data_IF_354731329467
#
_entry.id   IF_354731329467
#
_cell.length_a   1.000
_cell.length_b   1.000
_cell.length_c   1.000
_cell.angle_alpha   90.00
_cell.angle_beta   90.00
_cell.angle_gamma   90.00
#
_symmetry.space_group_name_H-M   'P 1'
#
loop_
_entity.id
_entity.type
_entity.pdbx_description
1 polymer ?
#
# COMPACT_ATOMS: atom_id res chain seq x y z
N UNK A 1 -10.17 -20.57 -0.75
CA UNK A 1 -11.19 -19.59 -0.06
C UNK A 1 -12.42 -20.29 0.92
N UNK A 2 -13.42 -21.13 -0.35
CA UNK A 2 -14.43 -21.47 0.39
C UNK A 2 -14.22 -22.39 1.93
N UNK A 3 -13.33 -22.88 2.25
CA UNK A 3 -13.14 -23.77 3.30
C UNK A 3 -12.78 -22.83 4.40
N UNK A 4 -12.11 -21.40 4.11
CA UNK A 4 -11.73 -20.63 5.18
C UNK A 4 -13.16 -19.75 5.70
N UNK A 5 -13.83 -19.42 4.71
CA UNK A 5 -15.00 -18.51 4.62
C UNK A 5 -16.53 -19.29 5.12
N UNK A 6 -16.59 -20.87 4.73
CA UNK A 6 -17.44 -21.50 5.42
C UNK A 6 -17.90 -21.41 7.02
N UNK A 7 -16.58 -21.10 7.89
CA UNK A 7 -16.63 -21.39 8.67
C UNK A 7 -17.14 -19.73 9.55
N UNK A 8 -17.31 -18.99 8.84
CA UNK A 8 -17.57 -17.71 9.42
C UNK A 8 -18.78 -16.90 9.01
N UNK A 9 -18.94 -17.77 7.47
CA UNK A 9 -20.36 -17.62 6.69
C UNK A 9 -21.62 -16.91 7.83
N UNK A 10 -22.26 -17.72 8.17
CA UNK A 10 -22.86 -17.27 9.39
C UNK A 10 -22.76 -16.03 10.22
N UNK A 11 -21.76 -15.80 10.61
CA UNK A 11 -21.23 -14.49 11.04
C UNK A 11 -21.37 -13.35 10.83
N UNK A 12 -20.95 -13.55 9.56
CA UNK A 12 -20.70 -12.41 8.66
C UNK A 12 -21.97 -12.33 7.95
N UNK A 13 -22.91 -12.88 8.10
CA UNK A 13 -24.32 -12.24 7.24
C UNK A 13 -24.85 -12.07 8.75
N UNK A 14 -25.11 -12.50 10.12
CA UNK A 14 -25.38 -11.87 11.39
C UNK A 14 -24.84 -10.62 11.84
N UNK A 15 -23.68 -9.96 10.66
CA UNK A 15 -23.02 -8.98 11.34
C UNK A 15 -23.30 -8.16 10.65
N UNK A 16 -23.68 -8.26 9.17
CA UNK A 16 -24.08 -7.35 8.12
C UNK A 16 -25.31 -6.90 8.08
N UNK A 17 -26.79 -7.60 8.83
CA UNK A 17 -27.70 -7.54 9.25
C UNK A 17 -27.58 -6.41 10.37
N UNK A 18 -26.73 -6.53 11.18
CA UNK A 18 -27.06 -5.85 12.64
C UNK A 18 -26.30 -4.17 12.23
N UNK A 19 -25.76 -4.27 11.26
CA UNK A 19 -25.29 -3.09 10.95
C UNK A 19 -25.82 -1.79 10.09
N UNK A 20 -25.69 -0.90 10.47
CA UNK A 20 -26.46 0.08 9.54
C UNK A 20 -25.07 0.34 8.32
N UNK A 21 -24.69 -0.46 7.00
CA UNK A 21 -24.05 -0.02 6.34
C UNK A 21 -24.42 1.10 5.23
N UNK A 22 -23.93 1.86 4.69
CA UNK A 22 -24.14 2.96 3.89
C UNK A 22 -22.51 2.92 2.93
N UNK A 23 -22.64 2.93 1.48
CA UNK A 23 -21.78 4.18 0.98
C UNK A 23 -21.93 5.74 0.87
N UNK A 24 -20.44 5.71 0.75
CA UNK A 24 -19.98 7.10 1.26
C UNK A 24 -20.09 7.92 -0.19
N UNK A 25 -20.24 6.90 -1.59
CA UNK A 25 -19.94 7.29 -2.86
C UNK A 25 -21.40 7.13 -3.72
N UNK A 26 -21.39 7.92 -4.29
CA UNK A 26 -22.25 7.28 -5.69
C UNK A 26 -22.14 6.50 -6.02
N UNK A 27 -21.59 5.47 -6.34
CA UNK A 27 -21.56 4.30 -6.62
C UNK A 27 -22.32 3.08 -5.55
N UNK A 28 -23.34 2.19 -5.98
CA UNK A 28 -24.14 1.68 -5.14
C UNK A 28 -24.36 0.38 -5.29
N UNK A 29 -23.45 0.08 -6.62
CA UNK A 29 -23.41 -1.20 -7.05
C UNK A 29 -22.70 -2.61 -5.67
N UNK A 30 -22.19 -2.41 -4.84
CA UNK A 30 -21.55 -3.34 -4.23
C UNK A 30 -22.55 -2.83 -2.81
N UNK A 31 -23.43 -2.13 -2.84
CA UNK A 31 -25.03 -2.37 -1.54
C UNK A 31 -26.33 -2.70 -2.11
N UNK A 32 -25.99 -2.98 -3.31
CA UNK A 32 -27.12 -3.61 -4.18
C UNK A 32 -26.28 -5.30 -4.67
N UNK A 33 -25.04 -5.07 -4.88
CA UNK A 33 -24.89 -6.60 -4.56
C UNK A 33 -24.94 -7.09 -3.12
N UNK A 34 -24.35 -6.37 -1.96
CA UNK A 34 -24.54 -6.75 -0.52
C UNK A 34 -26.31 -7.78 -0.64
N UNK A 35 -26.93 -6.51 -0.92
CA UNK A 35 -28.80 -6.74 -0.67
C UNK A 35 -28.91 -7.98 -1.29
N UNK A 36 -28.52 -8.71 -2.57
CA UNK A 36 -29.11 -9.26 -3.35
C UNK A 36 -28.19 -10.91 -2.63
N UNK A 37 -27.13 -10.43 -2.18
CA UNK A 37 -26.86 -11.49 -1.21
C UNK A 37 -27.70 -11.80 -0.02
N UNK A 38 -27.87 -11.31 0.55
CA UNK A 38 -28.66 -11.10 1.79
C UNK A 38 -30.01 -11.87 1.40
N UNK A 39 -30.98 -11.31 0.63
CA UNK A 39 -31.97 -12.03 -0.12
C UNK A 39 -31.62 -13.61 -0.11
N UNK A 40 -30.66 -13.80 -0.73
CA UNK A 40 -30.07 -14.90 -1.40
C UNK A 40 -29.45 -15.95 -0.43
N UNK A 41 -29.86 -15.55 0.72
CA UNK A 41 -28.37 -16.84 1.87
C UNK A 41 -29.23 -18.05 2.04
N UNK A 42 -30.48 -17.68 1.98
CA UNK A 42 -31.01 -19.30 2.55
C UNK A 42 -30.94 -20.35 1.11
N UNK A 43 -30.99 -19.42 -0.22
CA UNK A 43 -30.62 -20.73 -1.17
C UNK A 43 -30.06 -21.32 -1.36
N UNK A 44 -30.18 -23.29 -1.18
CA UNK A 44 -29.29 -23.75 -1.96
C UNK A 44 -28.49 -24.45 -2.69
N UNK A 45 -29.14 -23.87 -4.02
CA UNK A 45 -28.24 -23.81 -5.10
C UNK A 45 -26.82 -22.87 -5.30
N UNK A 46 -26.31 -24.17 -6.03
CA UNK A 46 -24.84 -23.33 -6.42
C UNK A 46 -25.35 -22.08 -7.27
N UNK A 47 -25.85 -21.97 -8.01
CA UNK A 47 -26.40 -21.00 -9.61
C UNK A 47 -27.23 -20.06 -8.70
N UNK A 48 -27.02 -18.60 -9.28
CA UNK A 48 -27.82 -17.85 -8.86
C UNK A 48 -28.43 -16.75 -10.18
N UNK A 49 -29.58 -17.31 -10.71
CA UNK A 49 -29.72 -15.82 -11.72
C UNK A 49 -29.83 -14.40 -11.45
N UNK A 50 -28.49 -13.40 -12.18
CA UNK A 50 -27.71 -12.18 -11.53
C UNK A 50 -28.16 -11.19 -13.08
N UNK A 51 -29.02 -11.64 -13.45
CA UNK A 51 -29.14 -10.71 -14.99
C UNK A 51 -29.09 -9.15 -15.12
N UNK A 52 -29.39 -8.57 -13.76
CA UNK A 52 -29.52 -7.26 -13.22
C UNK A 52 -28.31 -6.88 -12.77
N UNK A 53 -27.39 -7.96 -11.83
CA UNK A 53 -26.30 -7.63 -10.61
C UNK A 53 -25.08 -6.62 -11.59
N UNK A 54 -24.91 -5.59 -11.48
CA UNK A 54 -23.29 -4.78 -11.83
C UNK A 54 -22.64 -5.23 -10.74
N UNK A 55 -21.64 -5.69 -11.20
CA UNK A 55 -19.79 -6.40 -10.84
C UNK A 55 -19.28 -5.44 -11.05
N UNK A 56 -19.29 -4.11 -11.68
CA UNK A 56 -18.00 -3.58 -12.22
C UNK A 56 -17.71 -3.16 -10.88
N UNK A 57 -17.39 -3.08 -9.64
CA UNK A 57 -16.48 -2.81 -8.55
C UNK A 57 -15.49 -4.26 -8.29
N UNK A 58 -15.82 -5.05 -8.77
CA UNK A 58 -14.84 -6.68 -8.82
C UNK A 58 -13.68 -7.04 -10.36
N UNK A 59 -12.85 -6.94 -10.03
CA UNK A 59 -11.61 -7.03 -10.67
C UNK A 59 -12.16 -8.49 -11.68
N UNK A 60 -11.60 -7.85 -12.78
CA UNK A 60 -11.59 -9.18 -14.18
C UNK A 60 -11.19 -10.76 -13.57
N UNK A 61 -10.46 -11.01 -12.42
CA UNK A 61 -9.94 -12.33 -11.71
C UNK A 61 -11.35 -12.96 -11.15
N UNK A 62 -11.85 -11.94 -10.28
CA UNK A 62 -13.21 -11.66 -9.74
C UNK A 62 -14.27 -12.40 -10.68
N UNK A 63 -14.42 -11.61 -11.69
CA UNK A 63 -15.66 -11.64 -12.14
C UNK A 63 -15.70 -12.70 -12.93
N UNK A 64 -14.59 -13.30 -13.95
CA UNK A 64 -14.44 -14.87 -13.93
C UNK A 64 -14.63 -15.94 -13.43
N UNK A 65 -14.43 -15.61 -12.03
CA UNK A 65 -14.93 -16.88 -10.75
C UNK A 65 -16.40 -16.41 -10.23
N UNK A 66 -16.77 -15.62 -10.35
CA UNK A 66 -18.05 -15.37 -10.42
C UNK A 66 -19.24 -15.76 -11.33
N UNK A 67 -18.79 -14.87 -12.35
CA UNK A 67 -19.72 -15.15 -13.36
C UNK A 67 -19.57 -16.34 -14.41
N UNK A 68 -20.65 -17.10 -14.62
CA UNK A 68 -20.67 -18.40 -15.16
C UNK A 68 -21.53 -18.32 -17.06
N UNK A 69 -21.71 -19.02 -17.97
CA UNK A 69 -22.34 -18.81 -18.70
C UNK A 69 -22.74 -19.97 -18.79
N UNK A 70 -24.05 -20.68 -18.43
CA UNK A 70 -25.00 -21.98 -18.43
C UNK A 70 -26.11 -21.26 -19.56
N UNK A 71 -26.48 -22.94 -20.36
CA UNK A 71 -27.43 -22.58 -21.08
C UNK A 71 -28.27 -21.28 -21.57
N UNK A 72 -26.72 -20.44 -22.31
CA UNK A 72 -27.10 -18.70 -22.88
C UNK A 72 -27.55 -18.41 -21.92
N UNK A 73 -27.72 -18.30 -21.01
CA UNK A 73 -27.92 -17.32 -19.90
C UNK A 73 -26.64 -17.30 -19.07
N UNK A 74 -26.21 -15.76 -18.35
CA UNK A 74 -25.27 -15.46 -17.68
C UNK A 74 -26.03 -15.94 -15.94
N UNK A 75 -25.06 -16.33 -15.22
CA UNK A 75 -25.20 -16.89 -14.02
C UNK A 75 -24.49 -16.88 -13.39
N UNK A 76 -24.45 -16.44 -11.66
CA UNK A 76 -23.14 -16.44 -11.04
C UNK A 76 -23.29 -17.55 -9.96
N UNK A 77 -22.06 -17.51 -9.70
CA UNK A 77 -21.69 -18.75 -8.53
C UNK A 77 -21.73 -18.16 -7.41
N UNK A 78 -22.84 -18.70 -6.15
CA UNK A 78 -23.11 -18.39 -5.24
C UNK A 78 -21.95 -18.00 -4.29
N UNK A 79 -21.20 -19.44 -4.08
CA UNK A 79 -20.30 -19.33 -3.24
C UNK A 79 -19.24 -18.29 -3.13
N UNK A 80 -19.07 -17.88 -4.56
CA UNK A 80 -17.82 -17.21 -5.24
C UNK A 80 -18.60 -15.59 -5.37
N UNK A 81 -19.30 -15.18 -5.29
CA UNK A 81 -20.17 -14.16 -5.11
C UNK A 81 -20.01 -14.27 -3.96
N UNK A 82 -20.56 -14.83 -2.44
CA UNK A 82 -20.54 -14.16 -1.29
C UNK A 82 -18.80 -13.95 -0.83
N UNK A 83 -18.16 -14.95 -1.36
CA UNK A 83 -16.48 -14.34 -0.68
C UNK A 83 -16.35 -12.93 -1.11
N UNK A 84 -16.73 -12.91 -2.88
CA UNK A 84 -16.05 -11.55 -3.41
C UNK A 84 -16.48 -10.46 -3.19
N UNK A 85 -18.04 -10.43 -2.34
CA UNK A 85 -18.82 -9.51 -2.07
C UNK A 85 -18.32 -8.61 -0.58
N UNK A 86 -17.57 -10.19 0.45
CA UNK A 86 -17.32 -9.67 1.73
C UNK A 86 -16.08 -9.46 1.46
N UNK A 87 -15.16 -9.51 0.46
CA UNK A 87 -13.70 -9.21 0.12
C UNK A 87 -14.09 -7.73 0.02
N UNK A 88 -14.67 -7.35 -1.02
CA UNK A 88 -14.82 -5.92 -1.32
C UNK A 88 -15.32 -4.94 -0.14
N UNK A 89 -16.22 -5.45 0.82
CA UNK A 89 -17.05 -4.65 1.76
C UNK A 89 -16.07 -4.37 2.89
N UNK A 90 -14.85 -5.48 2.95
CA UNK A 90 -14.35 -5.24 3.99
C UNK A 90 -12.92 -4.37 3.56
N UNK A 91 -12.89 -4.15 1.77
CA UNK A 91 -11.86 -3.26 1.59
C UNK A 91 -12.76 -1.75 1.01
N UNK A 92 -13.56 -1.75 0.86
CA UNK A 92 -14.35 -0.30 1.16
C UNK A 92 -14.77 0.69 2.56
N UNK A 93 -15.03 -0.51 3.53
CA UNK A 93 -14.97 0.07 5.10
C UNK A 93 -13.85 0.25 5.24
N UNK A 94 -12.28 0.06 4.81
CA UNK A 94 -11.44 -0.02 5.33
C UNK A 94 -10.75 1.70 4.46
N UNK A 95 -10.83 1.98 2.98
CA UNK A 95 -11.00 2.95 2.37
C UNK A 95 -11.85 4.14 2.61
N UNK A 96 -12.74 3.86 3.48
CA UNK A 96 -13.82 5.25 3.42
C UNK A 96 -15.18 5.07 2.75
N UNK A 97 -14.95 4.06 1.38
CA UNK A 97 -16.44 4.70 0.71
C UNK A 97 -17.41 3.75 0.74
N UNK A 98 -17.35 2.61 1.95
CA UNK A 98 -18.45 2.48 3.04
C UNK A 98 -18.56 3.07 4.62
N UNK A 99 -19.58 3.12 5.15
CA UNK A 99 -19.51 3.42 6.38
C UNK A 99 -20.57 2.58 7.32
N UNK A 100 -20.51 2.72 8.34
CA UNK A 100 -21.42 2.48 9.54
C UNK A 100 -21.84 2.82 10.30
N UNK A 101 -23.55 3.66 10.44
CA UNK A 101 -23.81 4.30 11.41
C UNK A 101 -23.34 4.51 12.78
N UNK A 102 -23.19 4.95 13.26
CA UNK A 102 -22.26 5.15 14.70
C UNK A 102 -21.04 4.52 15.45
N UNK A 103 -20.67 4.11 14.17
CA UNK A 103 -19.65 3.90 14.22
C UNK A 103 -18.11 4.81 14.19
N UNK A 104 -17.30 4.73 15.52
CA UNK A 104 -16.05 5.98 15.15
C UNK A 104 -15.32 5.22 13.97
N UNK A 105 -15.11 4.42 14.24
CA UNK A 105 -13.84 3.88 13.02
C UNK A 105 -14.50 3.50 11.84
N UNK A 106 -15.43 3.04 11.52
CA UNK A 106 -15.72 3.24 10.31
C UNK A 106 -16.92 4.42 10.25
N UNK A 107 -16.83 5.30 10.37
CA UNK A 107 -17.85 6.30 10.45
C UNK A 107 -17.64 6.63 8.84
N UNK A 108 -18.93 7.77 8.64
CA UNK A 108 -18.37 8.62 7.66
C UNK A 108 -17.56 10.07 7.61
N UNK A 109 -16.69 9.84 6.71
CA UNK A 109 -15.88 10.53 7.23
C UNK A 109 -16.44 12.13 6.26
N UNK A 110 -17.29 12.18 5.40
CA UNK A 110 -17.78 13.37 4.51
C UNK A 110 -18.60 13.73 6.05
N UNK A 111 -19.27 13.20 7.36
CA UNK A 111 -20.04 13.73 8.25
C UNK A 111 -18.97 14.71 9.06
N UNK A 112 -17.50 14.55 9.07
CA UNK A 112 -16.47 15.54 9.85
C UNK A 112 -16.23 16.47 8.88
N UNK A 113 -16.44 16.78 7.43
CA UNK A 113 -16.50 18.25 6.64
C UNK A 113 -17.03 18.86 6.91
N UNK A 114 -16.64 20.35 6.28
CA UNK A 114 -17.34 21.59 6.38
C UNK A 114 -19.00 20.90 5.37
N UNK A 115 -19.93 21.61 6.23
CA UNK A 115 -21.13 21.99 4.77
C UNK A 115 -20.97 22.48 3.88
N UNK A 116 -21.71 22.25 2.50
CA UNK A 116 -21.84 23.02 1.83
C UNK A 116 -21.81 24.53 1.65
N UNK A 117 -23.14 24.51 2.88
CA UNK A 117 -23.17 25.82 3.40
C UNK A 117 -22.11 26.74 4.05
N UNK A 118 -21.71 26.75 4.78
CA UNK A 118 -20.02 26.65 5.66
C UNK A 118 -18.96 26.78 4.33
N UNK A 119 -19.02 25.62 3.13
CA UNK A 119 -18.36 25.86 2.11
C UNK A 119 -18.03 27.36 1.48
N UNK A 120 -19.51 26.93 0.62
CA UNK A 120 -19.83 27.95 -0.29
C UNK A 120 -19.28 29.47 -0.39
N UNK A 121 -19.59 30.39 0.85
CA UNK A 121 -18.82 31.52 0.98
C UNK A 121 -17.46 31.95 0.95
N UNK A 122 -16.48 30.54 1.35
CA UNK A 122 -15.06 30.66 1.47
C UNK A 122 -14.18 30.49 0.31
N UNK A 123 -15.12 29.65 -0.58
CA UNK A 123 -14.51 29.19 -2.18
C UNK A 123 -14.24 30.10 -2.72
N UNK A 124 -14.30 31.65 -2.94
CA UNK A 124 -13.86 32.28 -3.92
C UNK A 124 -12.24 32.72 -3.12
N UNK A 125 -12.20 32.81 -1.82
CA UNK A 125 -11.18 33.07 -1.05
C UNK A 125 -9.77 31.84 -1.11
N UNK A 126 -10.31 30.57 -1.22
CA UNK A 126 -9.59 29.39 -0.78
C UNK A 126 -9.68 29.54 -3.23
N UNK A 127 -10.04 29.75 -3.62
CA UNK A 127 -9.47 29.53 -5.10
C UNK A 127 -8.53 30.86 -5.57
N UNK A 128 -8.68 31.80 -4.78
CA UNK A 128 -7.04 32.94 -5.12
C UNK A 128 -5.97 32.60 -4.63
N UNK A 129 -6.12 32.34 -3.17
CA UNK A 129 -5.01 31.52 -2.40
C UNK A 129 -4.47 30.06 -3.14
N UNK A 130 -4.89 29.44 -3.82
CA UNK A 130 -4.35 28.13 -4.41
C UNK A 130 -3.82 28.90 -6.09
N UNK A 131 -4.11 29.87 -6.55
CA UNK A 131 -3.91 30.59 -7.95
C UNK A 131 -4.97 30.05 -8.75
N UNK A 132 -6.09 29.33 -8.62
CA UNK A 132 -6.93 28.63 -9.23
C UNK A 132 -8.27 29.30 -9.39
N UNK A 133 -8.82 29.38 -10.51
CA UNK A 133 -10.24 29.99 -10.81
C UNK A 133 -11.16 29.79 -9.99
N UNK A 134 -12.40 30.81 -10.22
CA UNK A 134 -13.43 30.59 -9.22
C UNK A 134 -14.48 30.36 -10.17
N UNK A 135 -14.23 30.90 -10.94
CA UNK A 135 -15.65 30.55 -12.04
C UNK A 135 -15.67 28.87 -12.68
N UNK A 136 -16.54 28.38 -12.46
CA UNK A 136 -16.75 26.65 -13.02
C UNK A 136 -16.16 26.34 -14.61
N UNK A 137 -16.34 27.32 -15.76
CA UNK A 137 -16.12 27.29 -16.82
C UNK A 137 -14.60 27.69 -17.04
N UNK A 138 -14.09 28.55 -16.16
CA UNK A 138 -12.88 28.91 -16.58
C UNK A 138 -12.02 28.35 -15.58
N UNK A 139 -12.52 27.42 -14.69
CA UNK A 139 -11.79 26.22 -14.11
C UNK A 139 -11.21 25.22 -14.74
N UNK A 140 -12.46 24.64 -15.55
CA UNK A 140 -12.83 23.79 -16.39
C UNK A 140 -11.98 23.93 -17.63
N UNK A 141 -11.78 24.80 -18.07
CA UNK A 141 -10.71 25.44 -18.90
C UNK A 141 -9.12 25.57 -18.77
N UNK A 142 -8.73 25.74 -17.27
CA UNK A 142 -7.55 25.86 -16.88
C UNK A 142 -7.21 24.33 -17.12
N UNK A 143 -8.08 23.42 -16.33
CA UNK A 143 -7.74 22.04 -15.82
C UNK A 143 -7.33 21.72 -17.50
N UNK A 144 -8.46 21.45 -17.90
CA UNK A 144 -7.83 20.96 -19.95
C UNK A 144 -7.47 21.39 -20.31
N UNK A 145 -6.55 22.76 -20.09
CA UNK A 145 -5.41 23.24 -20.99
C UNK A 145 -4.20 22.79 -19.90
N UNK A 146 -4.14 22.52 -19.04
CA UNK A 146 -3.08 22.36 -17.69
C UNK A 146 -2.57 20.53 -18.08
N UNK A 147 -3.75 20.03 -18.16
CA UNK A 147 -3.55 18.71 -18.41
C UNK A 147 -4.06 18.41 -19.62
N UNK A 148 -3.79 18.88 -20.73
CA UNK A 148 -3.50 19.06 -22.56
C UNK A 148 -1.96 19.19 -22.68
N UNK A 149 -1.72 19.96 -21.92
CA UNK A 149 -0.41 20.88 -22.10
C UNK A 149 1.19 19.57 -21.37
N UNK A 150 0.05 19.17 -20.15
CA UNK A 150 1.27 18.08 -19.84
C UNK A 150 1.15 16.87 -20.21
N UNK A 151 0.20 16.61 -21.21
CA UNK A 151 -0.21 15.51 -22.17
C UNK A 151 0.67 15.81 -23.13
N UNK A 152 0.83 16.58 -23.88
CA UNK A 152 1.93 16.75 -25.24
C UNK A 152 3.54 16.91 -24.43
N UNK A 153 3.77 17.01 -23.62
CA UNK A 153 5.08 17.40 -22.87
C UNK A 153 5.47 15.46 -22.77
N UNK A 154 4.49 14.67 -22.33
CA UNK A 154 5.03 13.57 -21.55
C UNK A 154 4.62 12.55 -23.05
N UNK A 155 3.83 12.84 -24.21
CA UNK A 155 3.95 12.69 -25.50
C UNK A 155 5.56 12.52 -25.95
N UNK A 156 6.26 14.21 -25.79
CA UNK A 156 7.38 14.54 -26.10
C UNK A 156 8.68 13.23 -25.52
N UNK A 157 8.52 13.79 -24.24
CA UNK A 157 9.74 12.76 -23.44
C UNK A 157 9.09 11.38 -24.06
N UNK A 158 8.22 10.83 -24.35
CA UNK A 158 8.32 9.23 -24.75
C UNK A 158 8.31 9.09 -25.96
N UNK A 159 8.59 10.23 -27.17
CA UNK A 159 8.77 10.10 -28.22
C UNK A 159 10.43 9.27 -28.29
N UNK A 160 10.88 9.62 -27.27
CA UNK A 160 12.92 9.51 -28.05
C UNK A 160 12.53 8.32 -27.58
N UNK A 161 11.64 7.78 -26.25
CA UNK A 161 11.64 6.17 -26.04
C UNK A 161 12.51 5.54 -25.24
N UNK A 162 13.31 6.17 -24.84
CA UNK A 162 14.65 5.74 -23.96
C UNK A 162 14.34 5.35 -22.61
N UNK A 163 13.39 6.10 -21.80
CA UNK A 163 13.43 5.78 -20.53
C UNK A 163 11.91 5.28 -20.18
N UNK A 164 10.82 6.00 -20.82
CA UNK A 164 8.97 5.60 -20.24
C UNK A 164 8.76 5.50 -21.82
N UNK A 165 8.28 4.44 -21.75
CA UNK A 165 7.55 3.75 -23.15
C UNK A 165 5.96 3.08 -22.63
N UNK A 166 4.92 3.49 -23.36
CA UNK A 166 3.66 2.42 -23.37
C UNK A 166 3.55 1.38 -23.63
N UNK A 167 3.02 0.49 -23.49
CA UNK A 167 2.87 -1.19 -23.80
C UNK A 167 1.62 -0.75 -24.71
N UNK A 168 1.35 -2.34 -25.83
CA UNK A 168 0.49 -2.30 -26.52
C UNK A 168 -0.87 -1.94 -26.36
N UNK A 169 -1.03 -2.04 -24.61
CA UNK A 169 -2.47 -2.19 -23.62
C UNK A 169 -2.63 -0.66 -22.96
N UNK A 170 -1.36 0.50 -23.36
CA UNK A 170 -1.33 1.78 -22.79
C UNK A 170 -1.26 1.62 -21.06
N UNK A 171 -0.29 0.69 -20.79
CA UNK A 171 0.37 1.02 -19.81
C UNK A 171 1.73 1.41 -19.78
N UNK A 172 1.87 2.21 -18.65
CA UNK A 172 3.40 3.12 -18.56
C UNK A 172 4.48 1.92 -18.37
N UNK A 173 5.59 1.90 -18.83
CA UNK A 173 6.56 0.56 -19.04
C UNK A 173 7.74 1.43 -18.85
N UNK A 174 8.58 1.36 -17.45
CA UNK A 174 9.98 2.25 -17.62
C UNK A 174 11.06 1.05 -18.02
N UNK A 175 11.51 1.63 -18.56
CA UNK A 175 12.61 0.37 -19.59
C UNK A 175 14.22 0.94 -18.43
N UNK A 176 14.90 -0.74 -17.68
CA UNK A 176 15.55 -0.02 -17.30
C UNK A 176 17.06 0.37 -17.62
N UNK A 177 17.55 1.36 -16.95
CA UNK A 177 18.63 2.22 -16.71
C UNK A 177 19.86 1.13 -17.38
N UNK A 178 20.44 1.33 -18.85
CA UNK A 178 21.50 0.77 -18.74
C UNK A 178 22.74 1.19 -18.59
N UNK A 179 23.43 0.40 -17.61
CA UNK A 179 24.73 0.53 -17.12
C UNK A 179 25.96 1.26 -18.32
N UNK A 180 26.08 2.08 -17.87
CA UNK A 180 27.65 2.36 -18.52
C UNK A 180 28.64 1.86 -18.98
N UNK A 181 28.75 1.78 -20.35
CA UNK A 181 30.20 0.84 -20.39
C UNK A 181 31.34 0.88 -19.73
N UNK A 182 31.63 -0.26 -19.41
CA UNK A 182 32.63 -0.08 -18.09
C UNK A 182 34.23 0.95 -18.71
N UNK A 183 34.43 1.69 -18.53
CA UNK A 183 35.71 2.66 -18.90
C UNK A 183 37.19 1.69 -19.28
N UNK A 184 37.92 1.95 -20.29
CA UNK A 184 39.18 1.15 -20.25
C UNK A 184 39.74 1.07 -18.91
N UNK A 185 40.76 -0.05 -18.28
CA UNK A 185 41.60 0.31 -17.27
C UNK A 185 40.97 -0.30 -16.19
N UNK A 186 39.09 -0.19 -16.32
CA UNK A 186 38.53 0.02 -14.62
C UNK A 186 38.81 -1.41 -14.27
N UNK A 187 38.62 -2.72 -14.68
CA UNK A 187 39.12 -3.76 -14.00
C UNK A 187 40.22 -4.10 -13.61
N UNK A 188 41.31 -3.11 -14.30
CA UNK A 188 42.72 -2.90 -13.51
C UNK A 188 43.11 -1.91 -12.60
N UNK A 189 42.57 -1.17 -12.64
CA UNK A 189 41.95 0.04 -11.28
C UNK A 189 41.49 -0.73 -9.89
N UNK A 190 40.51 -1.87 -10.23
CA UNK A 190 40.06 -2.44 -9.03
C UNK A 190 40.76 -3.19 -8.37
N UNK A 191 41.75 -4.09 -9.60
CA UNK A 191 42.43 -5.47 -9.05
C UNK A 191 43.72 -4.84 -8.26
N UNK A 192 43.99 -3.32 -8.51
CA UNK A 192 45.27 -2.85 -7.98
C UNK A 192 44.49 -2.30 -6.80
N UNK A 193 43.18 -1.65 -6.58
CA UNK A 193 42.96 -1.50 -5.47
C UNK A 193 42.46 -2.36 -4.34
N UNK A 194 41.99 -3.52 -4.89
CA UNK A 194 41.86 -4.85 -3.91
C UNK A 194 43.56 -5.43 -3.59
N UNK A 195 44.13 -5.34 -4.35
CA UNK A 195 45.60 -5.48 -4.00
C UNK A 195 46.05 -4.33 -3.03
N UNK A 196 45.79 -3.34 -2.49
CA UNK A 196 46.32 -2.05 -1.65
C UNK A 196 45.26 -2.57 -0.60
N UNK A 197 44.09 -2.52 -0.50
CA UNK A 197 42.62 -2.10 0.30
C UNK A 197 43.16 -3.73 1.65
N UNK A 198 43.50 -3.11 2.86
CA UNK A 198 43.42 -4.44 3.93
C UNK A 198 42.09 -4.83 4.00
N UNK A 199 42.33 -6.37 4.22
CA UNK A 199 41.40 -7.33 4.93
C UNK A 199 41.06 -6.63 6.03
N UNK A 200 39.09 -6.15 6.55
CA UNK A 200 38.96 -5.55 7.52
C UNK A 200 37.83 -6.28 8.43
N UNK A 201 37.44 -6.79 9.25
CA UNK A 201 35.97 -7.72 9.50
C UNK A 201 34.71 -6.64 9.34
N UNK A 202 34.07 -7.08 9.70
CA UNK A 202 32.86 -6.31 9.45
C UNK A 202 32.70 -4.95 10.95
N UNK A 203 33.37 -6.31 11.90
CA UNK A 203 33.21 -5.06 13.37
C UNK A 203 34.31 -4.04 13.02
N UNK A 204 35.28 -4.06 12.52
CA UNK A 204 36.58 -3.38 12.42
C UNK A 204 35.99 -2.04 11.50
N UNK A 205 34.96 -2.47 10.39
CA UNK A 205 34.89 -1.03 9.60
C UNK A 205 33.83 -0.94 10.19
N UNK A 206 32.53 -1.35 11.26
CA UNK A 206 31.84 -0.87 12.07
C UNK A 206 32.45 0.22 13.18
N UNK A 207 33.29 -0.25 13.69
CA UNK A 207 34.00 0.89 14.89
C UNK A 207 34.70 1.99 13.50
N UNK A 208 35.56 1.47 12.83
CA UNK A 208 36.27 2.48 12.06
C UNK A 208 35.17 3.94 11.90
N UNK A 209 33.62 3.18 11.41
CA UNK A 209 32.36 4.10 10.45
C UNK A 209 32.34 4.68 12.24
N UNK A 210 32.18 4.24 13.44
CA UNK A 210 31.99 4.84 14.19
C UNK A 210 33.00 5.91 14.89
N UNK A 211 33.98 5.82 14.86
CA UNK A 211 35.57 6.43 15.01
C UNK A 211 34.73 8.17 14.18
N UNK A 212 34.50 7.84 12.97
CA UNK A 212 34.81 9.12 11.96
C UNK A 212 33.48 9.86 11.98
N UNK A 213 32.26 8.81 12.37
CA UNK A 213 30.77 9.57 12.12
C UNK A 213 30.19 9.93 13.35
N UNK A 214 30.51 9.25 14.60
CA UNK A 214 29.81 9.38 15.75
C UNK A 214 28.25 8.91 15.82
N UNK A 215 28.03 7.97 14.79
CA UNK A 215 26.63 7.29 14.32
C UNK A 215 26.21 6.85 15.99
N UNK A 216 26.42 6.08 16.90
CA UNK A 216 26.17 5.77 18.24
C UNK A 216 25.40 6.62 18.94
N UNK A 217 25.78 8.28 18.70
CA UNK A 217 24.89 9.11 19.42
C UNK A 217 23.40 9.22 19.11
N UNK A 218 23.29 8.69 17.93
CA UNK A 218 21.65 8.36 17.27
C UNK A 218 20.81 7.21 17.73
N UNK A 219 21.80 6.45 18.75
CA UNK A 219 20.61 5.27 18.92
C UNK A 219 20.97 5.39 20.88
N UNK A 220 19.60 4.72 21.07
CA UNK A 220 19.28 4.79 22.52
C UNK A 220 18.46 4.15 22.94
N UNK A 221 18.25 3.33 24.03
CA UNK A 221 16.77 2.53 24.78
C UNK A 221 15.56 3.38 24.63
N UNK A 222 14.89 3.51 23.36
CA UNK A 222 13.23 4.14 24.28
C UNK A 222 13.32 4.10 25.63
N UNK A 223 13.34 3.39 26.55
CA UNK A 223 13.71 3.82 27.99
C UNK A 223 14.26 4.70 28.35
N UNK A 224 14.90 5.11 27.50
CA UNK A 224 16.11 6.70 28.25
C UNK A 224 17.14 6.07 29.20
N UNK A 225 17.14 4.68 29.39
CA UNK A 225 18.12 4.06 30.54
C UNK A 225 19.25 4.11 29.91
N UNK A 226 19.93 4.79 28.87
CA UNK A 226 21.37 5.26 28.05
C UNK A 226 22.40 5.02 29.57
N UNK A 227 22.65 5.71 30.78
CA UNK A 227 23.88 6.04 31.60
C UNK A 227 23.78 4.77 32.15
N UNK A 228 22.80 3.98 32.24
CA UNK A 228 23.02 2.53 32.79
C UNK A 228 23.98 1.50 31.95
N UNK A 229 24.41 1.76 30.93
CA UNK A 229 24.82 1.07 29.53
C UNK A 229 26.60 1.17 29.91
N UNK A 230 27.40 0.02 30.40
CA UNK A 230 28.61 -0.49 30.53
C UNK A 230 29.16 -0.12 28.99
N UNK A 231 30.41 0.65 28.80
CA UNK A 231 30.61 0.45 27.20
C UNK A 231 29.79 1.01 26.42
N UNK A 232 28.62 1.90 26.01
CA UNK A 232 27.84 1.81 25.12
C UNK A 232 28.04 1.67 23.45
N UNK A 233 29.64 2.27 23.48
CA UNK A 233 29.80 2.03 21.88
C UNK A 233 30.16 0.59 21.74
N UNK A 234 31.22 -0.31 22.00
CA UNK A 234 31.04 -1.93 21.91
C UNK A 234 29.74 -2.44 21.75
N UNK A 235 28.75 -1.89 22.78
CA UNK A 235 27.20 -2.52 22.53
C UNK A 235 26.20 -2.23 21.26
N UNK A 236 26.44 -0.84 21.27
CA UNK A 236 25.53 -0.51 19.74
C UNK A 236 26.22 -1.18 18.59
N UNK A 237 27.90 -0.81 18.63
CA UNK A 237 28.27 -1.70 17.42
C UNK A 237 28.26 -3.35 16.96
N UNK A 238 28.36 -3.60 18.22
CA UNK A 238 27.29 -5.22 18.91
C UNK A 238 26.24 -5.65 17.94
N UNK A 239 25.25 -4.65 18.78
CA UNK A 239 23.93 -4.77 18.44
C UNK A 239 23.60 -4.29 17.19
N UNK A 240 23.89 -3.85 16.39
CA UNK A 240 24.43 -3.66 15.04
C UNK A 240 24.65 -4.28 13.90
N UNK A 241 25.67 -5.09 14.48
CA UNK A 241 26.32 -6.39 13.75
C UNK A 241 25.36 -7.75 14.23
N UNK A 242 25.43 -7.96 15.01
CA UNK A 242 24.08 -8.76 15.29
C UNK A 242 22.80 -8.47 14.77
N UNK A 243 22.09 -7.51 14.55
CA UNK A 243 20.73 -7.13 13.93
C UNK A 243 20.98 -7.41 11.96
N UNK A 244 21.77 -6.50 12.11
CA UNK A 244 22.16 -6.24 10.45
C UNK A 244 22.66 -7.36 9.95
N UNK A 245 23.11 -8.18 10.24
CA UNK A 245 24.02 -9.68 9.93
C UNK A 245 22.75 -10.83 9.81
N UNK A 246 21.45 -10.63 10.69
CA UNK A 246 20.42 -11.25 10.82
C UNK A 246 20.86 -12.45 12.07
N UNK A 247 21.44 -12.24 12.48
CA UNK A 247 21.97 -13.47 14.17
C UNK A 247 20.82 -12.80 14.78
N UNK A 248 20.31 -11.98 14.93
CA UNK A 248 19.41 -11.53 16.44
C UNK A 248 20.01 -11.39 17.92
N UNK A 249 19.51 -10.96 18.91
CA UNK A 249 20.01 -10.44 20.35
C UNK A 249 20.67 -11.64 20.78
N UNK A 250 19.70 -13.14 20.53
CA UNK A 250 20.43 -14.39 21.19
C UNK A 250 21.56 -15.21 20.54
N UNK A 251 21.77 -15.10 19.35
CA UNK A 251 22.63 -15.72 18.75
C UNK A 251 23.93 -14.84 19.09
N UNK A 252 23.79 -13.40 18.78
CA UNK A 252 24.76 -12.63 18.95
C UNK A 252 25.78 -12.63 20.31
N UNK A 253 24.85 -12.83 21.37
CA UNK A 253 25.11 -12.73 22.63
C UNK A 253 26.32 -14.19 22.90
N UNK A 254 25.56 -15.25 22.12
CA UNK A 254 26.12 -16.47 22.58
C UNK A 254 27.73 -16.96 21.54
N UNK A 255 27.99 -15.77 21.00
CA UNK A 255 29.00 -15.70 19.57
C UNK A 255 30.17 -14.54 20.52
N UNK A 256 29.29 -13.72 21.34
CA UNK A 256 30.45 -12.74 21.75
C UNK A 256 31.24 -13.37 23.20
N UNK A 257 31.34 -14.95 23.23
CA UNK A 257 32.23 -15.46 24.88
C UNK A 257 31.42 -14.92 26.17
N UNK A 258 30.11 -14.04 26.29
CA UNK A 258 29.67 -13.37 27.65
C UNK A 258 29.87 -12.22 27.62
N UNK A 259 30.61 -11.35 26.52
CA UNK A 259 31.18 -9.21 26.88
C UNK A 259 30.05 -8.64 26.43
N UNK A 260 28.50 -9.48 25.91
CA UNK A 260 27.28 -9.11 25.97
C UNK A 260 25.95 -10.08 25.97
N UNK A 261 25.23 -9.78 26.92
CA UNK A 261 23.91 -10.37 26.70
C UNK A 261 22.56 -10.14 26.04
N UNK A 262 21.69 -11.34 25.88
CA UNK A 262 20.59 -10.77 24.88
C UNK A 262 19.88 -9.95 24.99
N UNK A 263 19.34 -9.86 26.37
CA UNK A 263 18.78 -8.47 26.82
C UNK A 263 19.52 -7.06 26.56
N UNK A 264 20.67 -6.79 26.67
CA UNK A 264 21.71 -5.87 26.67
C UNK A 264 21.85 -5.27 24.80
N UNK A 265 21.32 -7.02 24.03
CA UNK A 265 21.03 -6.10 22.31
C UNK A 265 19.86 -6.10 21.84
N UNK A 266 18.83 -6.14 22.94
CA UNK A 266 17.44 -5.79 22.64
C UNK A 266 16.34 -4.91 23.32
#
# INVERSE_FOLDING_TARGET
MWRFYSRYRKLLFTLVRSLDIRSTTQDQSLMEALAFVLEHEHRRGQWLSAKTLDLSFASDSWRRLVIVKKDGTAGVVRQQLEICIFTYLATELKTGDVCVVGSESYADFGEQLLSWQECQPQLKSFCQELGIPSEPDEFIAHLTTWLTQTAVEVDQICKDGTQVTFSQNGEPVLKRIQALPQPLGARELEALIHQRLPERSILDILANVEHWLHWTRHFGPESGSEPKLDDPLERYILTVFGLGCNLGPNQTARHTKGRVTSHQLS
#
